data_IF_161600596887
#
_entry.id   IF_161600596887
#
_cell.length_a   1.000
_cell.length_b   1.000
_cell.length_c   1.000
_cell.angle_alpha   90.00
_cell.angle_beta   90.00
_cell.angle_gamma   90.00
#
_symmetry.space_group_name_H-M   'P 1'
#
loop_
_entity.id
_entity.type
_entity.pdbx_description
1 polymer ?
#
# COMPACT_ATOMS: atom_id res chain seq x y z
N UNK A 1 -12.60 -16.56 -9.22
CA UNK A 1 -13.20 -17.89 -8.52
C UNK A 1 -12.70 -16.74 -7.11
N UNK A 2 -11.18 -16.80 -6.92
CA UNK A 2 -11.08 -16.36 -4.90
C UNK A 2 -11.51 -14.93 -5.18
N UNK A 3 -11.86 -13.97 -6.24
CA UNK A 3 -12.30 -12.91 -5.81
C UNK A 3 -13.74 -12.25 -5.19
N UNK A 4 -14.64 -13.65 -5.58
CA UNK A 4 -15.81 -13.57 -4.85
C UNK A 4 -15.33 -14.26 -3.88
N UNK A 5 -15.10 -14.71 -3.09
CA UNK A 5 -14.93 -15.02 -2.21
C UNK A 5 -14.36 -14.26 -1.09
N UNK A 6 -13.15 -13.66 -1.48
CA UNK A 6 -12.84 -12.61 -0.31
C UNK A 6 -13.27 -11.66 0.01
N UNK A 7 -15.02 -10.93 -1.24
CA UNK A 7 -15.64 -10.11 -0.61
C UNK A 7 -16.14 -10.94 0.62
N UNK A 8 -16.47 -12.28 0.98
CA UNK A 8 -17.03 -12.58 1.93
C UNK A 8 -16.02 -13.05 3.36
N UNK A 9 -14.35 -12.62 2.81
CA UNK A 9 -13.70 -12.82 3.89
C UNK A 9 -14.14 -11.85 5.28
N UNK A 10 -13.91 -12.16 6.39
CA UNK A 10 -13.47 -11.43 7.17
C UNK A 10 -12.26 -10.44 7.50
N UNK A 11 -12.76 -9.37 7.52
CA UNK A 11 -11.24 -8.44 7.42
C UNK A 11 -10.91 -7.75 8.99
N UNK A 12 -11.64 -8.30 9.56
CA UNK A 12 -10.90 -8.01 10.98
C UNK A 12 -11.48 -6.48 11.32
N UNK A 13 -12.73 -5.90 11.08
CA UNK A 13 -13.43 -5.00 11.02
C UNK A 13 -14.53 -5.53 11.08
N UNK A 14 -15.63 -5.64 12.47
CA UNK A 14 -16.97 -6.60 12.21
C UNK A 14 -17.88 -5.91 11.76
N UNK A 15 -18.02 -5.73 10.18
CA UNK A 15 -18.48 -4.91 9.41
C UNK A 15 -18.71 -5.73 7.97
N UNK A 16 -20.01 -5.65 7.68
CA UNK A 16 -21.14 -6.28 6.60
C UNK A 16 -20.30 -5.79 5.40
N UNK A 17 -18.99 -5.59 5.02
CA UNK A 17 -18.81 -5.31 3.62
C UNK A 17 -19.84 -5.40 2.39
N UNK A 18 -20.31 -6.43 2.32
CA UNK A 18 -20.91 -6.85 1.29
C UNK A 18 -22.22 -6.65 0.79
N UNK A 19 -23.23 -7.20 1.85
CA UNK A 19 -24.59 -6.48 1.28
C UNK A 19 -25.21 -5.41 2.02
N UNK A 20 -24.91 -4.53 2.91
CA UNK A 20 -25.47 -3.23 3.27
C UNK A 20 -24.66 -2.06 3.51
N UNK A 21 -23.69 -2.56 2.56
CA UNK A 21 -22.92 -0.64 2.55
C UNK A 21 -23.18 -0.11 1.63
N UNK A 22 -23.41 1.45 2.01
CA UNK A 22 -23.38 1.96 0.80
C UNK A 22 -21.95 2.94 0.84
N UNK A 23 -21.35 2.30 -0.29
CA UNK A 23 -20.28 2.22 -0.62
C UNK A 23 -19.89 4.26 -0.78
N UNK A 24 -20.61 4.75 -1.80
CA UNK A 24 -20.46 5.97 -1.88
C UNK A 24 -20.82 6.62 -1.06
N UNK A 25 -21.89 6.42 0.46
CA UNK A 25 -21.69 7.26 1.77
C UNK A 25 -20.41 7.42 2.61
N UNK A 26 -20.06 5.82 2.39
CA UNK A 26 -18.87 5.36 3.09
C UNK A 26 -17.64 6.13 2.71
N UNK A 27 -17.57 6.10 1.38
CA UNK A 27 -16.41 7.24 0.36
C UNK A 27 -16.77 8.55 0.98
N UNK A 28 -17.82 9.52 0.85
CA UNK A 28 -17.74 10.73 1.34
C UNK A 28 -17.28 10.62 2.74
N UNK A 29 -17.95 10.07 4.07
CA UNK A 29 -17.20 9.62 5.05
C UNK A 29 -15.99 9.66 4.99
N UNK A 30 -15.42 8.77 5.01
CA UNK A 30 -13.77 8.76 4.74
C UNK A 30 -13.18 10.04 4.22
N UNK A 31 -13.83 11.00 2.94
CA UNK A 31 -13.28 11.99 2.48
C UNK A 31 -13.41 13.54 3.64
N UNK A 32 -14.37 13.08 4.20
CA UNK A 32 -14.51 14.16 5.47
C UNK A 32 -13.41 14.11 6.63
N UNK A 33 -13.13 12.74 6.64
CA UNK A 33 -12.09 12.45 8.04
C UNK A 33 -10.97 12.92 7.39
N UNK A 34 -10.86 12.83 6.38
CA UNK A 34 -9.54 13.66 5.64
C UNK A 34 -9.49 15.34 5.94
N UNK A 35 -10.56 15.74 6.35
CA UNK A 35 -10.46 17.45 6.20
C UNK A 35 -10.11 17.65 7.76
N UNK A 36 -10.40 16.94 9.03
CA UNK A 36 -10.02 17.00 10.08
C UNK A 36 -8.39 16.57 9.95
N UNK A 37 -7.73 15.64 9.08
CA UNK A 37 -6.50 14.89 9.11
C UNK A 37 -5.44 16.96 8.43
N UNK A 38 -6.23 17.35 7.46
CA UNK A 38 -5.62 18.36 6.92
C UNK A 38 -5.66 19.66 7.60
N UNK A 39 -6.67 20.19 8.76
CA UNK A 39 -6.63 20.74 9.63
C UNK A 39 -5.60 20.37 10.67
N UNK A 40 -5.57 19.37 10.89
CA UNK A 40 -4.43 18.92 11.82
C UNK A 40 -3.21 19.17 11.71
N UNK A 41 -2.68 18.98 10.35
CA UNK A 41 -1.36 19.14 9.33
C UNK A 41 -1.42 20.85 8.98
N UNK A 42 -1.87 21.47 8.99
CA UNK A 42 -2.26 22.95 9.07
C UNK A 42 -2.13 23.67 10.10
N UNK A 43 -2.48 23.13 11.62
CA UNK A 43 -2.12 23.46 12.89
C UNK A 43 -0.71 23.01 12.93
N UNK A 44 -0.03 22.35 12.96
CA UNK A 44 1.62 21.39 13.01
C UNK A 44 2.45 22.59 12.09
N UNK A 45 1.95 22.94 10.89
CA UNK A 45 2.69 23.55 10.12
C UNK A 45 3.02 24.84 10.49
N UNK A 46 1.64 25.05 11.24
CA UNK A 46 1.83 26.97 11.48
C UNK A 46 2.43 26.62 12.91
N UNK A 47 2.29 25.91 13.61
CA UNK A 47 3.57 25.70 14.98
C UNK A 47 4.91 25.30 14.49
N UNK A 48 5.14 24.86 13.43
CA UNK A 48 6.77 25.31 12.93
C UNK A 48 7.26 26.45 12.83
N UNK A 49 6.25 27.23 11.93
CA UNK A 49 6.37 28.58 11.40
C UNK A 49 6.18 29.54 12.24
N UNK A 50 5.87 29.42 13.68
CA UNK A 50 5.70 30.64 14.39
C UNK A 50 7.00 30.08 15.56
N UNK A 51 7.48 29.06 15.31
CA UNK A 51 9.22 28.56 16.26
C UNK A 51 10.25 29.10 14.93
N UNK A 52 9.72 29.12 13.57
CA UNK A 52 10.92 29.67 12.80
C UNK A 52 11.77 28.14 12.37
N UNK A 53 11.16 27.39 12.78
CA UNK A 53 11.74 25.97 12.47
C UNK A 53 11.24 25.20 11.49
N UNK A 54 10.58 25.83 10.47
CA UNK A 54 9.51 24.99 9.28
C UNK A 54 10.80 24.54 7.97
N UNK A 55 11.29 25.58 7.86
CA UNK A 55 12.51 25.26 6.89
C UNK A 55 13.52 23.90 6.99
N UNK A 56 14.27 23.95 8.49
CA UNK A 56 14.77 23.25 8.90
C UNK A 56 14.36 22.11 8.92
N UNK A 57 12.85 21.74 9.51
CA UNK A 57 12.55 20.29 9.66
C UNK A 57 11.30 19.35 8.24
N UNK A 58 12.25 18.53 8.77
CA UNK A 58 12.13 17.43 7.30
C UNK A 58 10.54 16.76 8.10
N UNK A 59 9.65 17.35 7.42
CA UNK A 59 7.92 16.75 7.70
C UNK A 59 7.76 16.21 6.50
N UNK A 60 7.49 14.76 6.85
CA UNK A 60 6.41 13.70 6.00
C UNK A 60 5.47 13.27 6.14
N UNK A 61 4.36 13.45 5.49
CA UNK A 61 2.80 13.01 5.44
C UNK A 61 2.78 11.96 4.36
N UNK A 62 1.75 10.43 4.69
CA UNK A 62 1.52 9.94 4.13
C UNK A 62 1.04 9.05 4.87
N UNK A 63 -0.23 7.96 4.15
CA UNK A 63 -0.88 6.81 4.52
C UNK A 63 0.12 5.68 5.04
N UNK A 64 -0.28 4.83 5.48
CA UNK A 64 0.40 3.06 5.96
C UNK A 64 0.16 2.40 4.96
N UNK A 65 -0.95 2.37 4.23
CA UNK A 65 -0.96 1.25 2.92
C UNK A 65 -2.63 2.19 2.14
N UNK A 66 -2.97 2.18 1.07
CA UNK A 66 -3.51 2.37 0.35
C UNK A 66 -4.94 1.26 0.80
N UNK A 67 -5.93 1.44 -0.25
CA UNK A 67 -7.35 0.86 0.22
C UNK A 67 -8.64 0.89 -1.40
N UNK A 68 -8.91 -0.58 -1.28
CA UNK A 68 -9.31 -0.85 -2.05
C UNK A 68 -11.44 -0.17 -2.09
N UNK A 69 -11.71 0.48 -2.91
CA UNK A 69 -13.26 1.20 -2.24
C UNK A 69 -14.16 0.23 -3.41
N UNK A 70 -13.81 -0.65 -3.67
CA UNK A 70 -15.00 -1.28 -4.88
C UNK A 70 -14.36 -1.50 -6.32
N UNK A 71 -13.04 -1.35 -6.75
CA UNK A 71 -12.01 -1.26 -7.53
C UNK A 71 -11.64 -2.77 -7.59
N UNK A 72 -11.23 -3.44 -8.86
CA UNK A 72 -11.29 -4.33 -9.43
C UNK A 72 -12.46 -5.50 -8.42
N UNK A 73 -13.65 -5.22 -7.97
CA UNK A 73 -14.71 -5.59 -7.30
C UNK A 73 -14.13 -6.07 -5.68
N UNK A 74 -13.38 -5.50 -5.53
CA UNK A 74 -12.90 -6.12 -3.72
C UNK A 74 -12.67 -4.51 -3.23
N UNK A 75 -12.87 -5.04 -1.85
CA UNK A 75 -12.63 -3.83 -0.79
C UNK A 75 -11.91 -4.27 0.49
N UNK A 76 -10.49 -3.73 0.53
CA UNK A 76 -9.70 -3.81 1.23
C UNK A 76 -8.34 -3.31 0.64
N UNK A 77 -7.47 -3.81 1.27
CA UNK A 77 -5.88 -3.58 1.07
C UNK A 77 -5.03 -4.84 1.07
N UNK A 78 -5.52 -6.03 1.40
CA UNK A 78 -4.37 -7.16 0.99
C UNK A 78 -4.34 -7.66 -0.28
N UNK A 79 -4.22 -6.76 -1.09
CA UNK A 79 -3.84 -7.15 -2.41
C UNK A 79 -3.01 -6.32 -3.24
N UNK A 80 -2.08 -6.55 -4.23
CA UNK A 80 -1.18 -6.07 -4.90
C UNK A 80 -1.75 -4.92 -6.30
N UNK A 81 -2.89 -4.56 -6.08
CA UNK A 81 -3.31 -3.80 -6.68
C UNK A 81 -2.88 -2.22 -6.56
N UNK A 82 -2.59 -0.98 -7.36
CA UNK A 82 -2.29 0.24 -6.87
C UNK A 82 -3.22 0.88 -5.79
N UNK A 83 -3.96 0.90 -5.77
CA UNK A 83 -5.35 1.43 -4.71
C UNK A 83 -4.69 0.89 -3.75
N UNK A 84 -4.52 -0.74 -3.50
CA UNK A 84 -4.31 -1.27 -2.31
C UNK A 84 -2.97 -0.79 -1.78
N UNK A 85 -1.40 -0.37 -2.89
CA UNK A 85 -0.38 -0.37 -2.04
C UNK A 85 0.49 0.95 -2.13
N UNK A 86 -0.48 1.66 -3.39
CA UNK A 86 0.30 3.17 -3.51
C UNK A 86 -0.34 4.23 -2.33
N UNK A 87 0.21 4.69 -1.89
CA UNK A 87 -0.05 5.98 -0.75
C UNK A 87 0.32 7.51 -0.91
N UNK A 88 -0.26 8.64 -0.65
CA UNK A 88 0.23 9.92 -0.82
C UNK A 88 1.32 10.12 -0.07
N UNK A 89 2.34 10.30 -0.44
CA UNK A 89 3.41 10.68 0.27
C UNK A 89 4.18 12.19 -0.34
N UNK A 90 3.98 13.22 0.95
CA UNK A 90 4.02 14.65 0.76
C UNK A 90 4.91 14.71 1.68
N UNK A 91 6.50 15.18 1.21
CA UNK A 91 7.77 16.04 2.01
C UNK A 91 7.74 17.70 2.13
N UNK A 92 7.89 18.40 3.17
CA UNK A 92 8.20 19.57 3.38
C UNK A 92 9.19 20.12 4.24
N UNK A 93 10.86 20.63 3.52
CA UNK A 93 11.82 20.80 4.14
C UNK A 93 12.61 21.43 3.28
N UNK A 94 12.21 22.73 2.69
CA UNK A 94 12.93 24.18 2.11
C UNK A 94 14.91 23.60 2.28
N UNK A 95 15.02 23.01 2.75
CA UNK A 95 16.55 23.35 3.32
C UNK A 95 17.24 22.53 2.60
N UNK A 96 16.30 20.98 2.22
CA UNK A 96 16.74 20.09 1.67
C UNK A 96 16.63 19.88 0.35
N UNK A 97 15.57 20.11 -0.19
CA UNK A 97 14.55 19.78 -1.56
C UNK A 97 14.02 21.29 -1.90
N UNK A 98 13.70 21.79 -3.38
CA UNK A 98 13.21 22.65 -3.96
C UNK A 98 11.26 22.00 -3.55
N UNK A 99 10.78 23.15 -2.86
CA UNK A 99 9.46 22.98 -3.45
C UNK A 99 8.67 22.74 -4.81
N UNK A 100 7.62 22.03 -4.87
CA UNK A 100 7.09 21.73 -6.43
C UNK A 100 8.00 20.37 -6.76
N UNK A 101 8.76 19.51 -6.53
CA UNK A 101 9.54 18.62 -7.12
C UNK A 101 8.51 17.66 -7.06
N UNK A 102 8.52 16.72 -7.98
CA UNK A 102 7.51 15.53 -7.79
C UNK A 102 8.61 14.49 -8.09
N UNK A 103 8.96 13.35 -7.75
CA UNK A 103 9.69 12.28 -7.62
C UNK A 103 9.40 11.16 -7.97
N UNK A 104 9.64 10.71 -9.33
CA UNK A 104 9.28 10.11 -10.32
C UNK A 104 9.27 8.48 -10.04
N UNK A 105 10.30 8.39 -9.03
CA UNK A 105 10.73 6.59 -8.97
C UNK A 105 9.95 6.35 -8.22
N UNK A 106 9.94 5.17 -7.98
CA UNK A 106 9.28 3.94 -6.85
C UNK A 106 9.75 4.37 -5.60
N UNK A 107 9.48 5.40 -4.49
CA UNK A 107 9.84 5.28 -3.25
C UNK A 107 8.55 4.69 -2.56
N UNK A 108 9.23 4.04 -1.38
CA UNK A 108 8.21 3.47 -0.08
C UNK A 108 8.69 3.66 0.76
N UNK A 109 7.72 3.18 1.90
CA UNK A 109 7.45 3.43 3.21
C UNK A 109 8.61 3.02 3.87
N UNK A 110 9.65 1.97 3.73
CA UNK A 110 10.54 1.27 3.98
C UNK A 110 11.96 2.20 3.55
N UNK A 111 11.80 3.46 2.80
CA UNK A 111 12.94 4.61 2.89
C UNK A 111 12.70 5.96 3.55
N UNK A 112 11.91 5.63 4.45
CA UNK A 112 11.44 6.84 5.30
C UNK A 112 12.95 6.79 6.53
N UNK A 113 12.94 5.39 6.99
CA UNK A 113 13.74 5.31 8.01
C UNK A 113 15.46 6.16 7.46
N UNK A 114 15.62 5.18 6.20
CA UNK A 114 16.52 5.75 6.30
C UNK A 114 16.87 7.42 5.38
N UNK A 115 15.86 7.67 5.25
CA UNK A 115 15.63 9.23 4.73
C UNK A 115 15.90 10.06 6.05
N UNK A 116 15.06 9.35 7.36
CA UNK A 116 15.40 10.44 8.62
C UNK A 116 16.99 10.42 8.92
N UNK A 117 17.65 9.22 8.30
CA UNK A 117 18.64 9.07 9.16
C UNK A 117 19.79 10.32 8.23
N UNK A 118 19.46 10.21 6.78
CA UNK A 118 20.07 10.67 6.08
C UNK A 118 19.92 12.41 6.31
N UNK A 119 18.79 12.88 6.41
CA UNK A 119 18.22 14.05 6.50
C UNK A 119 19.07 14.70 7.82
N UNK A 120 19.21 13.78 9.04
CA UNK A 120 20.33 13.80 10.16
C UNK A 120 21.83 14.05 10.24
N UNK A 121 22.17 13.47 8.83
CA UNK A 121 23.57 13.12 9.00
C UNK A 121 24.06 12.20 9.08
N UNK A 122 23.10 11.21 9.13
CA UNK A 122 23.61 9.80 9.97
C UNK A 122 23.57 8.68 8.31
N UNK A 123 24.01 7.86 8.48
CA UNK A 123 24.59 6.85 7.34
C UNK A 123 22.64 5.72 7.85
N UNK A 124 22.95 5.03 7.02
CA UNK A 124 21.60 3.70 6.68
C UNK A 124 22.45 2.52 7.18
N UNK A 125 21.88 1.65 9.08
CA UNK A 125 22.79 0.46 8.78
C UNK A 125 22.13 -0.34 7.55
N UNK A 126 22.94 -1.33 7.01
CA UNK A 126 23.20 -2.46 5.73
C UNK A 126 22.16 -3.15 5.92
N UNK A 127 21.42 -3.51 7.01
CA UNK A 127 20.48 -4.06 7.56
C UNK A 127 18.74 -3.53 6.81
N UNK A 128 18.83 -2.30 6.86
CA UNK A 128 17.70 -1.66 5.82
C UNK A 128 17.30 -2.00 4.40
N UNK A 129 16.50 -2.44 4.00
CA UNK A 129 15.70 -3.09 3.03
C UNK A 129 15.83 -1.27 2.24
N UNK A 130 15.53 -0.15 2.74
CA UNK A 130 14.68 1.08 1.85
C UNK A 130 16.42 1.79 2.24
N UNK A 131 16.33 2.95 1.21
CA UNK A 131 16.99 3.64 0.80
C UNK A 131 16.84 4.92 0.98
N UNK A 132 17.64 5.97 1.57
CA UNK A 132 17.15 7.79 1.17
C UNK A 132 17.35 8.06 0.02
N UNK A 133 15.77 8.55 -0.06
CA UNK A 133 15.48 9.52 -1.47
C UNK A 133 15.68 11.14 -1.43
N UNK A 134 16.59 11.70 -0.81
CA UNK A 134 16.56 12.71 -0.34
C UNK A 134 17.43 13.33 -1.88
N UNK A 135 18.59 12.38 -1.91
CA UNK A 135 19.43 12.70 -3.38
C UNK A 135 18.55 12.89 -4.50
N UNK A 136 17.50 12.15 -4.40
CA UNK A 136 16.61 11.79 -6.01
C UNK A 136 15.43 13.02 -5.46
N UNK A 137 15.01 13.21 -4.30
CA UNK A 137 14.43 14.30 -4.37
C UNK A 137 15.03 16.04 -4.37
N UNK A 138 16.18 16.30 -3.88
CA UNK A 138 17.52 17.36 -4.26
C UNK A 138 17.33 17.37 -5.79
N UNK A 139 17.41 16.51 -7.11
CA UNK A 139 17.96 16.24 -8.09
C UNK A 139 19.35 15.97 -8.26
N UNK A 140 20.24 15.75 -7.06
CA UNK A 140 21.84 15.16 -6.93
C UNK A 140 21.17 13.74 -7.73
N UNK A 141 20.79 12.81 -7.79
CA UNK A 141 20.54 11.76 -8.05
C UNK A 141 19.90 11.49 -9.41
N UNK A 142 20.15 10.78 -10.57
CA UNK A 142 19.57 10.43 -11.43
C UNK A 142 18.55 9.22 -11.18
N UNK A 143 17.16 9.46 -11.55
CA UNK A 143 16.31 8.05 -11.73
C UNK A 143 17.04 7.05 -12.03
N UNK A 144 17.49 6.62 -12.78
CA UNK A 144 18.43 5.66 -13.37
C UNK A 144 19.25 4.99 -12.73
N UNK A 145 19.96 5.48 -11.53
CA UNK A 145 20.71 5.27 -10.27
C UNK A 145 19.71 4.97 -8.94
N UNK A 146 18.28 4.67 -9.13
CA UNK A 146 17.25 4.54 -8.42
C UNK A 146 16.75 3.14 -8.68
N UNK A 147 16.33 2.79 -7.97
CA UNK A 147 15.67 1.16 -7.80
C UNK A 147 14.52 1.07 -9.44
N UNK A 148 14.91 0.30 -9.50
CA UNK A 148 13.69 -0.31 -10.91
C UNK A 148 12.58 -0.82 -10.06
N UNK A 149 12.63 -1.73 -9.02
CA UNK A 149 11.78 -2.71 -8.53
C UNK A 149 11.47 -2.34 -7.37
N UNK A 150 10.34 -2.49 -6.70
CA UNK A 150 10.21 -2.62 -5.48
C UNK A 150 9.30 -3.97 -5.07
N UNK A 151 9.83 -4.63 -4.09
CA UNK A 151 9.16 -6.20 -3.81
C UNK A 151 8.08 -5.84 -2.93
N UNK A 152 6.81 -7.10 -3.36
CA UNK A 152 5.87 -6.49 -2.35
C UNK A 152 5.40 -8.22 -1.83
N UNK A 153 5.11 -8.57 -0.41
CA UNK A 153 4.83 -9.46 -0.34
C UNK A 153 3.59 -9.58 0.77
N UNK A 154 2.52 -10.32 0.40
CA UNK A 154 1.06 -10.94 1.25
C UNK A 154 1.77 -12.45 1.98
N UNK A 155 1.57 -12.66 3.06
CA UNK A 155 1.34 -14.22 3.16
C UNK A 155 0.24 -14.41 3.63
N UNK A 156 -0.71 -15.47 3.55
CA UNK A 156 -1.93 -15.63 3.63
C UNK A 156 -2.12 -15.50 5.13
N UNK A 157 -3.10 -15.06 5.94
CA UNK A 157 -3.73 -14.90 7.45
C UNK A 157 -4.70 -15.85 7.88
N UNK A 158 -4.76 -16.67 9.12
CA UNK A 158 -5.84 -17.05 9.29
C UNK A 158 -7.27 -16.59 9.26
N UNK A 159 -7.78 -15.32 9.91
CA UNK A 159 -8.44 -14.45 9.93
C UNK A 159 -9.25 -13.75 7.95
N UNK A 160 -8.07 -14.08 7.20
CA UNK A 160 -8.53 -13.86 5.85
C UNK A 160 -8.32 -14.89 5.04
N UNK A 161 -8.92 -16.01 5.44
CA UNK A 161 -8.45 -17.29 4.65
C UNK A 161 -8.87 -17.37 3.10
N UNK A 162 -9.79 -16.30 2.31
CA UNK A 162 -9.63 -15.98 1.22
C UNK A 162 -9.03 -15.22 0.55
N UNK A 163 -7.90 -14.84 0.98
CA UNK A 163 -6.65 -13.82 0.73
C UNK A 163 -5.69 -14.69 0.56
N UNK A 164 -4.77 -15.30 -0.69
CA UNK A 164 -4.07 -15.95 -1.10
C UNK A 164 -3.06 -15.27 -0.61
N UNK A 165 -1.37 -16.06 -0.29
CA UNK A 165 0.08 -15.30 -0.28
C UNK A 165 -0.28 -14.35 -1.81
N UNK A 166 0.33 -13.49 -1.34
CA UNK A 166 0.85 -12.91 -3.10
C UNK A 166 2.23 -12.00 -2.94
N UNK A 167 2.74 -12.76 -4.12
CA UNK A 167 3.86 -11.44 -4.33
C UNK A 167 3.57 -10.72 -5.28
N UNK A 168 4.31 -9.10 -5.33
CA UNK A 168 4.20 -8.54 -6.50
C UNK A 168 5.78 -7.86 -6.43
N UNK A 169 6.24 -7.70 -8.56
CA UNK A 169 7.33 -7.17 -8.24
C UNK A 169 6.84 -5.31 -9.13
N UNK A 170 6.96 -4.48 -8.48
CA UNK A 170 6.12 -3.52 -8.85
C UNK A 170 7.44 -2.03 -9.82
N UNK A 171 7.58 -2.20 -11.26
CA UNK A 171 8.36 -1.60 -11.73
C UNK A 171 8.23 -0.30 -11.89
N UNK A 172 9.01 0.35 -12.60
CA UNK A 172 8.39 1.97 -13.02
C UNK A 172 7.25 1.90 -14.15
N UNK A 173 7.43 0.96 -14.89
CA UNK A 173 6.62 0.91 -16.25
C UNK A 173 5.66 -0.28 -15.99
N UNK A 174 6.14 -1.53 -15.59
CA UNK A 174 5.27 -2.70 -15.46
C UNK A 174 5.19 -3.23 -13.94
N UNK A 175 4.45 -3.97 -13.52
CA UNK A 175 3.72 -4.90 -12.70
C UNK A 175 3.64 -6.10 -12.57
N UNK A 176 4.15 -7.07 -12.26
CA UNK A 176 3.80 -8.41 -12.22
C UNK A 176 3.05 -8.69 -10.98
N UNK A 177 2.34 -9.64 -10.85
CA UNK A 177 1.68 -10.18 -9.17
C UNK A 177 1.41 -11.45 -9.70
N UNK A 178 1.93 -12.24 -8.33
CA UNK A 178 1.94 -13.79 -8.57
C UNK A 178 1.29 -14.19 -7.15
N UNK A 179 1.01 -15.24 -7.59
CA UNK A 179 -0.11 -15.60 -6.50
C UNK A 179 0.89 -17.44 -6.08
N UNK A 180 0.75 -17.45 -5.06
CA UNK A 180 1.27 -18.25 -4.52
C UNK A 180 0.40 -20.01 -4.46
N UNK A 181 0.41 -21.06 -5.18
CA UNK A 181 -0.29 -22.15 -5.52
C UNK A 181 -0.97 -22.07 -6.64
N UNK A 182 -2.13 -22.47 -6.34
CA UNK A 182 -3.01 -22.53 -7.86
C UNK A 182 -4.48 -21.97 -7.78
N UNK A 183 -4.57 -20.54 -7.16
CA UNK A 183 -5.13 -19.55 -6.65
C UNK A 183 -5.65 -19.17 -7.51
N UNK A 184 -5.25 -18.39 -8.42
CA UNK A 184 -5.72 -17.33 -9.46
C UNK A 184 -4.27 -17.51 -10.34
N UNK A 185 -4.79 -16.78 -11.44
CA UNK A 185 -3.90 -16.37 -12.49
C UNK A 185 -2.71 -14.98 -12.44
N UNK A 186 -1.83 -15.45 -12.87
CA UNK A 186 -0.60 -14.48 -12.39
C UNK A 186 -1.09 -13.56 -13.37
N UNK A 187 -0.52 -12.17 -13.27
CA UNK A 187 -1.00 -11.07 -13.52
C UNK A 187 0.11 -9.78 -14.04
N UNK A 188 0.16 -9.35 -15.01
CA UNK A 188 0.95 -8.27 -15.61
C UNK A 188 0.01 -7.41 -16.27
N UNK A 189 0.40 -5.96 -15.34
CA UNK A 189 -0.18 -4.66 -16.26
C UNK A 189 1.08 -3.86 -16.66
N UNK A 190 1.02 -2.59 -17.36
CA UNK A 190 1.83 -2.07 -18.16
C UNK A 190 1.07 -0.71 -17.44
N UNK A 191 1.32 0.01 -16.43
CA UNK A 191 0.85 1.14 -15.78
C UNK A 191 1.46 2.35 -16.07
N UNK A 192 1.94 2.68 -17.04
CA UNK A 192 2.17 3.56 -18.32
C UNK A 192 0.80 3.76 -19.35
N UNK A 193 0.66 2.90 -19.73
CA UNK A 193 -0.79 2.70 -20.30
C UNK A 193 -2.11 2.57 -19.80
N UNK A 194 -2.44 1.51 -18.86
CA UNK A 194 -3.13 0.72 -18.07
C UNK A 194 -2.65 1.02 -16.75
N UNK A 195 -2.94 2.09 -16.06
CA UNK A 195 -2.56 2.88 -14.59
C UNK A 195 -3.67 2.04 -13.61
N UNK A 196 -4.96 1.72 -14.16
CA UNK A 196 -6.09 1.49 -13.27
C UNK A 196 -6.09 -0.30 -13.14
N UNK A 197 -5.12 -0.61 -14.01
CA UNK A 197 -4.62 -2.59 -13.96
C UNK A 197 -5.99 -3.07 -14.35
N UNK A 198 -6.78 -2.68 -15.47
CA UNK A 198 -7.79 -3.35 -15.92
C UNK A 198 -7.45 -4.59 -17.07
N UNK A 199 -6.22 -4.85 -17.76
CA UNK A 199 -5.61 -5.18 -18.99
C UNK A 199 -4.39 -6.42 -18.37
N UNK A 200 -5.10 -7.27 -17.64
CA UNK A 200 -4.25 -8.57 -17.76
C UNK A 200 -3.37 -8.57 -18.78
N UNK A 201 -1.73 -8.40 -19.35
CA UNK A 201 -0.89 -8.90 -20.51
C UNK A 201 -0.06 -10.47 -20.00
N UNK A 202 -0.68 -10.66 -19.09
CA UNK A 202 0.30 -11.66 -18.53
C UNK A 202 0.71 -13.05 -19.71
N UNK A 203 -0.62 -13.03 -20.92
CA UNK A 203 -0.90 -14.23 -21.66
C UNK A 203 -0.34 -13.17 -22.70
N UNK A 204 -0.05 -11.92 -22.81
CA UNK A 204 0.56 -11.99 -24.21
C UNK A 204 1.59 -12.51 -24.97
N UNK A 205 1.30 -12.25 -26.32
CA UNK A 205 3.13 -13.13 -26.67
C UNK A 205 4.07 -11.92 -26.87
N UNK A 206 3.54 -10.59 -26.73
CA UNK A 206 4.54 -9.43 -27.28
C UNK A 206 5.01 -9.15 -25.80
N UNK A 207 4.23 -9.35 -25.12
CA UNK A 207 4.79 -9.01 -23.58
C UNK A 207 5.21 -10.27 -22.97
N UNK A 208 5.64 -11.18 -23.48
CA UNK A 208 6.25 -12.82 -22.76
C UNK A 208 7.52 -12.71 -22.12
N UNK A 209 8.46 -11.48 -22.98
CA UNK A 209 9.84 -11.30 -22.47
C UNK A 209 10.20 -10.60 -21.16
N UNK A 210 9.01 -9.78 -21.17
CA UNK A 210 8.42 -8.91 -19.75
C UNK A 210 8.59 -9.91 -18.79
N UNK A 211 7.38 -10.44 -18.73
CA UNK A 211 6.89 -11.70 -17.60
C UNK A 211 7.73 -12.61 -17.57
N UNK A 212 9.21 -12.84 -18.61
CA UNK A 212 10.08 -13.76 -17.80
C UNK A 212 11.38 -13.10 -16.81
N UNK A 213 11.40 -12.12 -17.46
CA UNK A 213 12.48 -10.99 -17.07
C UNK A 213 12.04 -11.01 -15.72
N UNK A 214 11.04 -10.10 -15.29
CA UNK A 214 10.08 -9.70 -14.40
C UNK A 214 10.04 -11.02 -13.26
N UNK A 215 9.61 -12.15 -13.83
CA UNK A 215 9.24 -13.18 -12.75
C UNK A 215 10.96 -13.83 -12.32
N UNK A 216 11.65 -13.65 -13.35
CA UNK A 216 13.35 -14.30 -12.22
C UNK A 216 13.91 -13.12 -11.56
N UNK A 217 13.53 -11.70 -12.31
CA UNK A 217 13.71 -10.89 -10.77
C UNK A 217 13.10 -10.83 -9.36
N UNK A 218 12.03 -11.31 -9.77
CA UNK A 218 10.98 -11.55 -8.55
C UNK A 218 11.40 -12.78 -7.76
N UNK A 219 11.56 -13.92 -8.27
CA UNK A 219 12.61 -14.86 -7.70
C UNK A 219 13.83 -14.68 -6.90
N UNK A 220 14.14 -13.89 -7.34
CA UNK A 220 15.98 -13.80 -6.81
C UNK A 220 15.70 -12.70 -5.72
N UNK A 221 14.85 -11.88 -5.91
CA UNK A 221 14.23 -10.93 -4.59
C UNK A 221 13.72 -12.08 -3.49
N UNK A 222 12.69 -12.82 -3.93
CA UNK A 222 12.64 -13.61 -2.45
C UNK A 222 13.26 -14.63 -2.14
N UNK A 223 14.20 -15.51 -3.00
CA UNK A 223 15.40 -15.95 -2.48
C UNK A 223 16.11 -14.87 -1.85
N UNK A 224 16.94 -13.97 -1.76
CA UNK A 224 17.36 -12.96 -0.98
C UNK A 224 16.76 -12.78 0.09
N UNK A 225 15.56 -12.22 0.11
CA UNK A 225 14.89 -11.90 1.65
C UNK A 225 13.97 -12.68 2.29
N UNK A 226 14.55 -14.15 1.66
CA UNK A 226 13.46 -15.27 2.31
C UNK A 226 12.30 -15.49 2.20
N UNK A 227 11.82 -14.91 1.79
CA UNK A 227 10.41 -14.60 0.70
C UNK A 227 9.79 -16.30 -0.08
N UNK A 228 10.64 -16.88 -0.31
CA UNK A 228 10.97 -18.35 -0.91
C UNK A 228 10.43 -19.43 0.21
N UNK A 229 10.28 -19.46 1.34
CA UNK A 229 9.95 -19.77 2.22
C UNK A 229 8.72 -19.30 2.92
N UNK A 230 7.33 -19.61 2.33
CA UNK A 230 5.71 -19.55 3.39
C UNK A 230 5.57 -19.75 4.23
N UNK A 231 6.17 -18.67 5.06
CA UNK A 231 5.43 -19.53 6.65
C UNK A 231 4.37 -20.22 7.23
N UNK A 232 4.53 -21.64 7.55
CA UNK A 232 3.52 -22.00 7.95
C UNK A 232 3.27 -21.68 9.77
N UNK A 233 2.49 -20.62 9.93
CA UNK A 233 2.59 -20.01 11.09
C UNK A 233 0.80 -20.91 12.09
N UNK A 234 1.66 -21.70 12.97
CA UNK A 234 0.29 -22.59 13.91
C UNK A 234 -0.14 -21.98 15.10
N UNK A 235 0.56 -20.94 15.52
CA UNK A 235 -0.07 -19.56 16.21
C UNK A 235 -0.25 -18.48 15.71
N UNK A 236 -1.90 -18.35 16.10
CA UNK A 236 -2.72 -17.45 15.78
C UNK A 236 -1.42 -15.92 16.41
N UNK A 237 -1.50 -14.91 15.96
CA UNK A 237 -1.09 -13.22 16.45
C UNK A 237 -2.24 -13.08 17.37
N UNK A 238 -2.13 -12.42 18.26
CA UNK A 238 -2.59 -12.62 19.39
C UNK A 238 -3.31 -11.13 19.31
N UNK A 239 -3.15 -10.20 18.33
CA UNK A 239 -4.06 -9.31 17.78
C UNK A 239 -4.95 -9.35 17.11
N UNK A 240 -4.91 -9.82 15.89
CA UNK A 240 -6.39 -10.23 15.65
C UNK A 240 -7.50 -11.44 16.36
N UNK A 241 -7.10 -12.32 17.12
CA UNK A 241 -7.56 -12.75 18.33
C UNK A 241 -8.56 -12.12 19.58
N UNK A 242 -7.90 -10.96 19.78
CA UNK A 242 -8.31 -10.24 21.12
C UNK A 242 -9.69 -9.40 20.69
N UNK A 243 -9.39 -9.07 19.11
CA UNK A 243 -10.93 -8.74 18.34
C UNK A 243 -12.30 -9.09 18.48
N UNK A 244 -12.01 -10.92 18.70
CA UNK A 244 -12.86 -11.53 18.80
C UNK A 244 -13.66 -12.32 19.92
N UNK A 245 -12.35 -12.16 20.88
CA UNK A 245 -12.71 -12.65 21.91
C UNK A 245 -12.96 -12.05 23.20
N UNK A 246 -12.38 -10.62 23.38
CA UNK A 246 -13.04 -9.99 24.12
C UNK A 246 -13.42 -8.72 24.30
N UNK A 247 -14.09 -8.94 22.71
CA UNK A 247 -14.96 -7.62 21.83
C UNK A 247 -14.17 -5.85 21.66
N UNK A 248 -13.37 -6.37 20.94
CA UNK A 248 -12.53 -4.91 20.29
C UNK A 248 -13.60 -3.78 20.15
N UNK A 249 -13.81 -2.98 21.04
CA UNK A 249 -14.49 -1.96 21.03
C UNK A 249 -14.46 -0.73 19.97
N UNK A 250 -13.55 -1.54 18.98
CA UNK A 250 -14.02 -1.11 17.26
C UNK A 250 -15.49 -0.49 17.55
N UNK A 251 -15.49 1.18 17.72
CA UNK A 251 -16.95 1.81 17.44
C UNK A 251 -17.95 1.02 16.22
N UNK A 252 -18.75 0.79 16.69
CA UNK A 252 -19.83 0.25 14.94
C UNK A 252 -19.50 1.36 14.27
N UNK A 253 -20.10 1.25 13.09
CA UNK A 253 -20.23 1.74 11.82
C UNK A 253 -21.16 2.91 12.01
N UNK A 254 -20.75 3.87 11.84
CA UNK A 254 -22.17 4.90 11.90
C UNK A 254 -23.71 4.31 11.01
N UNK A 255 -24.27 4.37 11.67
CA UNK A 255 -25.70 4.28 11.14
C UNK A 255 -25.89 4.43 9.59
N UNK A 256 -25.49 5.72 9.43
CA UNK A 256 -25.96 6.50 8.76
C UNK A 256 -25.35 5.82 7.01
N UNK A 257 -23.97 5.28 7.54
CA UNK A 257 -23.23 4.31 6.24
C UNK A 257 -23.80 2.99 5.68
N UNK A 258 -24.72 2.82 6.85
CA UNK A 258 -25.03 0.98 6.61
C UNK A 258 -26.41 1.34 5.43
N UNK A 259 -26.57 0.18 4.85
CA UNK A 259 -27.91 0.31 3.69
C UNK A 259 -29.06 0.41 4.98
N UNK A 260 -29.85 0.98 5.13
CA UNK A 260 -31.44 1.25 5.88
C UNK A 260 -32.09 -0.57 5.01
N UNK A 261 -32.11 -1.32 5.48
CA UNK A 261 -32.83 -2.53 4.97
C UNK A 261 -34.33 -2.23 4.68
N UNK A 262 -34.36 -2.00 3.70
CA UNK A 262 -35.90 -1.79 3.20
C UNK A 262 -37.03 -2.97 3.70
N UNK A 263 -37.58 -2.62 4.30
CA UNK A 263 -38.01 -3.31 4.98
C UNK A 263 -39.39 -4.06 3.78
N UNK A 264 -38.69 -5.13 3.27
CA UNK A 264 -39.34 -5.85 1.97
C UNK A 264 -38.98 -7.32 2.83
N UNK A 265 -40.29 -7.81 2.99
CA UNK A 265 -40.15 -9.10 3.84
C UNK A 265 -40.31 -9.77 1.99
#
# INVERSE_FOLDING_TARGET
MWVKNQRNSWHGVDFPYHSDLNVKEYYRNYCRTLSAVDDSVGRLMGWLRKKEIDKKTLVLYMGDNGFLFGEHGLIDKRNAYEESMRIPMLAHCPELFPGGTVVKGVVANIDIAATFLAAAGLQAPEYMDGASFLDLASGKQALSEWREYLLYEYYWEWNFPHTPTVFALRGNRYKLIVYHGIWDTDELYDLSTDPLEQKNLVRSKEHASVVRRMRQELYQRLQKSGGTRVPFGFKRGTGANLRRESGSKAAPFPPEVLRKKDGRN
#
